data_IF_271854403114
#
_entry.id   IF_271854403114
#
_cell.length_a   1.000
_cell.length_b   1.000
_cell.length_c   1.000
_cell.angle_alpha   90.00
_cell.angle_beta   90.00
_cell.angle_gamma   90.00
#
_symmetry.space_group_name_H-M   'P 1'
#
loop_
_entity.id
_entity.type
_entity.pdbx_description
1 polymer ?
#
# COMPACT_ATOMS: atom_id res chain seq x y z
N UNK A 1 7.40 16.64 -3.55
CA UNK A 1 7.17 15.91 -2.52
C UNK A 1 8.14 14.42 -2.52
N UNK A 2 8.93 14.85 -1.10
CA UNK A 2 9.88 13.36 -1.02
C UNK A 2 9.12 12.00 -0.80
N UNK A 3 9.28 11.12 -1.24
CA UNK A 3 9.31 9.92 -0.01
C UNK A 3 10.41 9.46 0.86
N UNK A 4 10.33 8.73 1.63
CA UNK A 4 11.12 8.01 2.37
C UNK A 4 11.88 7.12 1.56
N UNK A 5 13.13 6.72 0.90
CA UNK A 5 13.58 5.71 0.23
C UNK A 5 14.91 5.22 1.21
N UNK A 6 14.73 3.81 0.63
CA UNK A 6 15.57 2.32 1.31
C UNK A 6 15.91 1.70 0.67
N UNK A 7 17.61 1.28 1.06
CA UNK A 7 18.25 1.35 -0.01
C UNK A 7 18.83 -0.41 -0.21
N UNK A 8 18.51 -1.27 -1.05
CA UNK A 8 19.32 -2.53 -1.35
C UNK A 8 20.22 -2.49 0.32
N UNK A 9 20.49 -3.74 0.70
CA UNK A 9 21.79 -3.79 1.27
C UNK A 9 22.46 -5.58 1.42
N UNK A 10 23.52 -5.55 1.30
CA UNK A 10 24.31 -6.59 0.68
C UNK A 10 24.24 -7.28 2.00
N UNK A 11 24.25 -8.68 2.12
CA UNK A 11 24.28 -9.88 3.18
C UNK A 11 25.60 -9.16 4.60
N UNK A 12 26.91 -9.33 3.78
CA UNK A 12 27.92 -9.05 4.14
C UNK A 12 27.55 -7.44 4.97
N UNK A 13 27.88 -6.62 4.55
CA UNK A 13 27.07 -5.26 5.21
C UNK A 13 26.38 -5.75 6.84
N UNK A 14 25.33 -6.23 6.55
CA UNK A 14 24.18 -6.27 7.30
C UNK A 14 24.72 -7.34 8.60
N UNK A 15 25.92 -8.02 8.27
CA UNK A 15 26.77 -8.62 9.64
C UNK A 15 26.66 -7.39 10.46
N UNK A 16 27.14 -6.53 10.07
CA UNK A 16 28.05 -5.42 10.87
C UNK A 16 26.90 -4.57 11.38
N UNK A 17 25.69 -4.58 11.12
CA UNK A 17 24.67 -3.68 11.89
C UNK A 17 23.76 -3.67 12.97
N UNK A 18 23.94 -2.50 13.68
CA UNK A 18 23.66 -2.16 15.03
C UNK A 18 21.81 -3.01 15.10
N UNK A 19 21.49 -3.43 16.15
CA UNK A 19 19.84 -3.13 16.22
C UNK A 19 18.82 -2.19 15.83
N UNK A 20 19.53 -0.37 16.06
CA UNK A 20 18.68 0.23 15.64
C UNK A 20 19.53 0.50 14.05
N UNK A 21 20.16 0.48 13.30
CA UNK A 21 20.76 0.44 11.80
C UNK A 21 19.42 -0.68 11.21
N UNK A 22 19.43 -1.90 12.02
CA UNK A 22 18.53 -2.78 10.96
C UNK A 22 17.03 -2.58 11.18
N UNK A 23 16.25 -1.60 12.14
CA UNK A 23 15.21 -1.25 12.22
C UNK A 23 15.33 0.30 11.39
N UNK A 24 16.73 0.88 11.15
CA UNK A 24 15.94 2.38 10.02
C UNK A 24 15.90 1.66 9.00
N UNK A 25 16.63 0.52 8.22
CA UNK A 25 16.72 0.21 6.98
C UNK A 25 15.45 -1.06 6.87
N UNK A 26 15.06 -1.59 7.54
CA UNK A 26 13.92 -2.70 7.20
C UNK A 26 12.58 -2.66 7.86
N UNK A 27 12.71 -1.69 9.16
CA UNK A 27 11.42 -1.29 9.85
C UNK A 27 10.10 -0.23 9.43
N UNK A 28 8.78 -0.23 9.07
CA UNK A 28 8.77 0.93 8.68
C UNK A 28 7.48 1.15 10.05
N UNK A 29 7.82 1.86 11.27
CA UNK A 29 7.50 2.26 12.72
C UNK A 29 5.89 2.93 12.35
N UNK A 30 5.45 3.64 11.21
CA UNK A 30 4.33 4.34 11.40
C UNK A 30 4.43 3.50 10.01
N UNK A 31 2.55 3.25 10.20
CA UNK A 31 2.18 3.45 8.60
C UNK A 31 0.84 3.83 8.11
N UNK A 32 0.50 4.37 9.35
CA UNK A 32 -0.89 4.57 9.38
C UNK A 32 -0.86 5.91 10.50
N UNK A 33 -1.02 7.22 9.70
CA UNK A 33 -1.13 8.41 9.98
C UNK A 33 -2.99 8.70 9.53
N UNK A 34 -3.30 9.45 10.61
CA UNK A 34 -4.79 10.22 10.33
C UNK A 34 -4.51 10.64 9.01
N UNK A 35 -5.17 11.06 8.09
CA UNK A 35 -5.40 11.74 7.05
C UNK A 35 -4.14 12.16 6.00
N UNK A 36 -3.06 11.25 6.65
CA UNK A 36 -2.04 11.28 5.94
C UNK A 36 -1.42 9.83 5.00
N UNK A 37 -0.78 9.95 3.99
CA UNK A 37 0.02 8.85 2.98
C UNK A 37 1.10 9.27 3.95
N UNK A 38 1.83 7.67 3.88
CA UNK A 38 2.70 7.22 4.58
C UNK A 38 3.63 6.40 3.80
N UNK A 39 4.57 6.49 3.14
CA UNK A 39 5.15 5.41 2.02
C UNK A 39 6.57 5.84 2.41
N UNK A 40 6.93 4.57 2.25
CA UNK A 40 8.63 3.98 1.74
C UNK A 40 8.59 3.31 0.16
N UNK A 41 9.70 4.02 -0.19
CA UNK A 41 10.26 3.61 -1.43
C UNK A 41 11.32 2.83 -1.07
N UNK A 42 11.54 1.26 -1.66
CA UNK A 42 12.32 0.46 -1.48
C UNK A 42 13.12 0.22 -3.00
N UNK A 43 14.31 0.48 -2.78
CA UNK A 43 15.02 -0.22 -3.80
C UNK A 43 15.40 -1.61 -4.13
N UNK A 44 14.52 -2.38 -3.15
CA UNK A 44 14.20 -3.70 -3.52
C UNK A 44 12.93 -3.82 -4.71
N UNK A 45 13.35 -4.15 -5.87
CA UNK A 45 12.42 -4.08 -7.48
C UNK A 45 11.82 -2.81 -7.11
N UNK A 46 11.92 -1.62 -6.81
CA UNK A 46 11.40 -0.39 -6.91
C UNK A 46 10.01 -0.49 -6.02
N UNK A 47 9.81 -1.21 -5.56
CA UNK A 47 8.46 -1.10 -4.20
C UNK A 47 7.91 -0.04 -3.27
N UNK A 48 6.99 0.03 -3.82
CA UNK A 48 6.24 1.50 -2.74
C UNK A 48 5.30 0.55 -1.95
N UNK A 49 5.96 1.07 -0.60
CA UNK A 49 5.11 0.02 0.32
C UNK A 49 3.96 1.13 1.53
N UNK A 50 3.06 1.52 1.76
CA UNK A 50 2.34 2.47 2.50
C UNK A 50 1.21 2.15 3.20
N UNK A 51 0.56 3.12 3.49
CA UNK A 51 -0.76 3.44 3.62
C UNK A 51 -1.49 4.44 3.59
N UNK A 52 -2.70 4.64 3.78
CA UNK A 52 -3.73 6.04 4.25
C UNK A 52 -4.88 5.27 5.13
N UNK A 53 -4.85 6.40 5.96
CA UNK A 53 -6.07 6.09 7.26
C UNK A 53 -6.68 7.31 7.22
N UNK A 54 -7.58 7.50 6.29
CA UNK A 54 -8.65 8.70 5.57
C UNK A 54 -9.23 8.57 7.02
N UNK A 55 -9.80 9.84 7.45
CA UNK A 55 -10.18 10.10 8.98
C UNK A 55 -11.78 11.31 8.62
N UNK A 56 -11.00 12.67 8.27
CA UNK A 56 -11.37 13.81 7.94
C UNK A 56 -12.07 14.05 6.42
N UNK A 57 -11.26 13.32 5.44
CA UNK A 57 -11.62 14.40 4.00
C UNK A 57 -10.60 12.80 3.16
N UNK A 58 -11.66 12.97 1.41
CA UNK A 58 -11.42 12.79 0.66
C UNK A 58 -9.95 12.69 0.45
N UNK A 59 -8.39 11.81 -0.18
CA UNK A 59 -7.47 11.66 -0.06
C UNK A 59 -6.83 11.76 -1.48
N UNK A 60 -6.03 12.06 -2.55
CA UNK A 60 -6.22 11.59 -3.57
C UNK A 60 -4.44 11.56 -3.33
N UNK A 61 -4.41 10.06 -4.07
CA UNK A 61 -2.85 9.70 -4.32
C UNK A 61 -2.08 10.39 -4.66
N UNK A 62 -1.14 10.65 -4.00
CA UNK A 62 0.31 11.92 -4.36
C UNK A 62 1.13 11.00 -5.69
N UNK A 63 1.40 11.94 -6.20
CA UNK A 63 2.94 11.72 -6.89
C UNK A 63 4.30 12.13 -6.25
N UNK A 64 5.43 11.69 -5.98
CA UNK A 64 6.66 11.99 -5.89
C UNK A 64 7.90 12.23 -7.22
N UNK A 65 8.48 13.08 -6.60
CA UNK A 65 9.55 13.57 -7.38
C UNK A 65 10.58 12.00 -7.68
N UNK A 66 11.23 11.41 -6.78
CA UNK A 66 11.80 10.06 -7.20
C UNK A 66 11.13 9.05 -7.88
N UNK A 67 9.87 9.14 -8.46
CA UNK A 67 8.99 8.37 -9.90
C UNK A 67 9.44 9.16 -11.07
N UNK A 68 9.95 10.26 -10.90
CA UNK A 68 9.76 11.03 -12.16
C UNK A 68 8.68 10.77 -13.40
N UNK A 69 7.09 11.41 -12.72
CA UNK A 69 6.00 10.56 -13.58
C UNK A 69 5.19 11.92 -12.79
N UNK A 70 3.93 12.12 -14.18
CA UNK A 70 3.27 13.44 -14.09
C UNK A 70 2.15 12.63 -12.65
N UNK A 71 2.06 11.58 -13.14
CA UNK A 71 0.95 10.74 -11.72
C UNK A 71 1.46 9.46 -11.07
N UNK A 72 0.66 8.86 -10.00
CA UNK A 72 1.24 8.04 -9.69
C UNK A 72 1.51 6.63 -10.42
N UNK A 73 0.55 6.47 -10.91
CA UNK A 73 0.85 5.29 -11.75
C UNK A 73 0.73 5.16 -13.22
N UNK A 74 1.87 6.14 -13.62
CA UNK A 74 1.96 6.17 -14.60
C UNK A 74 2.28 5.06 -16.03
N UNK A 75 3.23 4.51 -14.93
CA UNK A 75 4.20 3.34 -14.86
C UNK A 75 4.30 2.37 -13.87
N UNK A 76 3.25 2.48 -13.02
CA UNK A 76 2.48 1.21 -11.98
C UNK A 76 1.57 0.95 -11.97
N UNK A 77 1.52 -0.47 -11.13
CA UNK A 77 0.56 -0.85 -10.38
C UNK A 77 0.29 -0.94 -9.13
N UNK A 78 -0.78 -0.78 -8.52
CA UNK A 78 -1.24 -0.78 -7.45
C UNK A 78 -2.05 -1.91 -6.75
N UNK A 79 -1.86 -2.48 -5.79
CA UNK A 79 -2.43 -3.41 -4.77
C UNK A 79 -2.77 -2.59 -3.79
N UNK A 80 -4.13 -2.84 -2.92
CA UNK A 80 -4.83 -2.07 -1.94
C UNK A 80 -5.65 -2.79 -1.05
N UNK A 81 -5.28 -3.27 0.09
CA UNK A 81 -6.20 -4.12 1.20
C UNK A 81 -6.37 -3.14 2.10
N UNK A 82 -7.99 -3.40 2.24
CA UNK A 82 -8.86 -2.49 3.95
C UNK A 82 -7.99 -3.67 5.11
N UNK A 83 -7.38 -3.03 5.91
CA UNK A 83 -6.93 -3.50 7.54
C UNK A 83 -8.21 -2.88 8.28
N UNK A 84 -8.33 -2.04 7.83
CA UNK A 84 -9.65 -1.14 9.20
C UNK A 84 -10.84 -1.44 9.20
N UNK A 85 -11.85 -0.12 9.43
CA UNK A 85 -13.25 -0.12 9.11
C UNK A 85 -13.55 0.08 7.63
N UNK A 86 -14.69 0.08 7.31
CA UNK A 86 -15.53 0.05 5.66
C UNK A 86 -14.68 1.84 5.26
N UNK A 87 -14.85 1.61 3.82
CA UNK A 87 -13.79 2.92 3.14
C UNK A 87 -14.19 2.48 1.56
N UNK A 88 -14.16 3.46 1.04
CA UNK A 88 -13.71 3.92 -0.99
C UNK A 88 -12.89 4.10 -1.55
N UNK A 89 -12.12 3.72 -2.08
CA UNK A 89 -11.61 4.04 -3.11
C UNK A 89 -12.12 4.31 -4.74
N UNK A 90 -11.90 6.00 -4.80
CA UNK A 90 -12.15 5.91 -5.98
C UNK A 90 -11.18 5.61 -7.34
N UNK A 91 -11.58 5.33 -8.43
CA UNK A 91 -10.41 5.14 -9.73
C UNK A 91 -10.96 5.87 -10.64
N UNK A 92 -10.25 6.82 -11.37
CA UNK A 92 -11.28 7.77 -12.58
C UNK A 92 -12.29 7.79 -11.79
N UNK A 93 -13.65 8.16 -12.43
CA UNK A 93 -14.99 8.24 -12.03
C UNK A 93 -15.37 7.12 -11.77
N UNK A 94 -15.05 5.55 -11.24
CA UNK A 94 -15.83 4.11 -10.72
C UNK A 94 -15.15 4.17 -9.47
N UNK A 95 -16.13 3.66 -8.48
CA UNK A 95 -16.06 3.86 -6.59
C UNK A 95 -16.18 2.08 -6.32
N UNK A 96 -14.96 1.62 -5.81
CA UNK A 96 -14.98 0.89 -5.36
C UNK A 96 -15.54 0.89 -3.77
N UNK A 97 -16.24 0.01 -2.77
CA UNK A 97 -16.08 -0.26 -1.25
C UNK A 97 -15.48 -1.00 -0.91
N UNK A 98 -14.54 -0.90 -0.18
CA UNK A 98 -13.94 -1.70 0.39
C UNK A 98 -14.06 -2.42 2.29
N UNK A 99 -14.70 -3.51 2.16
CA UNK A 99 -14.94 -4.13 3.70
C UNK A 99 -13.71 -4.30 3.99
N UNK A 100 -13.47 -4.81 5.38
CA UNK A 100 -12.15 -5.29 6.53
C UNK A 100 -12.04 -6.26 5.44
N UNK A 101 -10.80 -6.43 4.65
CA UNK A 101 -10.01 -7.59 4.42
C UNK A 101 -10.42 -7.70 2.57
N UNK A 102 -11.16 -6.76 2.28
CA UNK A 102 -11.37 -6.61 1.01
C UNK A 102 -9.68 -5.84 0.25
N UNK A 103 -9.83 -6.26 -1.23
CA UNK A 103 -8.73 -6.13 -1.94
C UNK A 103 -9.12 -5.57 -3.29
N UNK A 104 -8.74 -4.07 -3.67
CA UNK A 104 -8.63 -3.73 -4.82
C UNK A 104 -7.05 -3.85 -5.79
N UNK A 105 -6.88 -4.55 -7.17
CA UNK A 105 -6.03 -3.95 -7.84
C UNK A 105 -6.49 -3.00 -8.68
N UNK A 106 -5.14 -1.63 -8.93
CA UNK A 106 -5.44 -0.53 -9.57
C UNK A 106 -4.43 -0.53 -10.65
N UNK A 107 -4.41 -0.78 -11.67
CA UNK A 107 -3.48 -1.22 -13.34
C UNK A 107 -3.16 0.21 -13.46
N UNK A 108 -2.51 0.19 -14.11
CA UNK A 108 -1.42 0.97 -14.65
C UNK A 108 -1.99 2.49 -15.89
N UNK A 109 -2.19 3.44 -15.57
CA UNK A 109 -2.85 4.60 -16.37
C UNK A 109 -3.70 5.05 -15.42
N UNK A 110 -4.56 5.09 -14.06
CA UNK A 110 -5.35 5.61 -13.79
C UNK A 110 -4.13 7.20 -13.29
N UNK A 111 -4.78 8.07 -13.73
CA UNK A 111 -4.28 9.15 -13.31
C UNK A 111 -5.08 9.61 -11.81
N UNK A 112 -6.09 9.32 -11.83
CA UNK A 112 -7.09 9.77 -10.47
C UNK A 112 -6.95 8.47 -9.43
N UNK A 113 -6.42 8.57 -8.17
CA UNK A 113 -7.65 7.58 -7.27
C UNK A 113 -7.05 8.16 -5.86
N UNK A 114 -8.54 8.12 -5.31
CA UNK A 114 -8.74 8.55 -4.15
C UNK A 114 -9.58 7.73 -2.91
N UNK A 115 -9.38 7.86 -1.93
CA UNK A 115 -9.60 7.09 -0.50
C UNK A 115 -10.50 7.96 0.43
N UNK A 116 -11.25 7.46 0.82
CA UNK A 116 -11.85 7.53 2.08
C UNK A 116 -12.42 6.67 2.75
N UNK A 117 -12.75 6.98 4.31
CA UNK A 117 -13.51 6.06 5.48
C UNK A 117 -15.22 6.35 5.19
N UNK A 118 -15.65 5.78 5.21
CA UNK A 118 -17.64 5.86 5.19
C UNK A 118 -18.07 6.33 6.44
N UNK A 119 -17.00 5.31 7.62
CA UNK A 119 -17.26 6.04 9.11
C UNK A 119 -16.25 6.46 9.71
N UNK A 120 -16.08 8.16 10.13
CA UNK A 120 -14.55 8.76 10.76
C UNK A 120 -14.27 7.84 12.37
N UNK A 121 -15.19 7.17 12.61
CA UNK A 121 -14.81 6.82 14.07
C UNK A 121 -14.45 5.42 14.34
N UNK A 122 -14.64 4.99 12.97
CA UNK A 122 -14.58 3.67 12.57
C UNK A 122 -13.50 3.70 11.05
N UNK A 123 -12.11 4.34 11.20
CA UNK A 123 -11.57 4.61 9.68
C UNK A 123 -11.26 3.18 8.95
N UNK A 124 -11.49 3.44 7.63
CA UNK A 124 -10.57 2.31 6.71
C UNK A 124 -8.93 2.41 6.96
N UNK A 125 -8.29 1.56 6.98
CA UNK A 125 -7.26 1.40 6.72
C UNK A 125 -6.38 1.09 5.74
N UNK A 126 -5.91 1.63 4.53
CA UNK A 126 -5.76 1.17 3.14
C UNK A 126 -3.77 0.59 3.21
N UNK A 127 -3.31 -0.43 3.44
CA UNK A 127 -2.15 -1.02 2.95
C UNK A 127 -2.32 -0.75 1.54
N UNK A 128 -1.07 0.01 0.98
CA UNK A 128 -0.72 -0.10 -0.58
C UNK A 128 0.56 -0.48 -0.92
N UNK A 129 0.58 -0.96 -2.17
CA UNK A 129 1.97 -1.79 -2.28
C UNK A 129 1.92 -1.61 -4.09
N UNK A 130 2.88 -0.96 -4.49
CA UNK A 130 3.27 -0.43 -5.46
C UNK A 130 4.31 -1.19 -6.36
N UNK A 131 4.14 -1.67 -7.61
CA UNK A 131 5.64 -2.23 -8.39
C UNK A 131 5.53 -0.94 -9.62
N UNK A 132 6.86 -1.35 -10.22
CA UNK A 132 6.48 -0.84 -12.06
C UNK A 132 5.73 -2.16 -12.24
N UNK A 133 5.32 -1.40 -13.63
CA UNK A 133 4.02 -1.96 -14.49
C UNK A 133 4.14 -1.80 -16.16
N UNK A 134 4.68 -2.69 -16.73
CA UNK A 134 4.96 -1.86 -18.16
C UNK A 134 3.41 -2.55 -19.46
N UNK A 135 2.50 -3.33 -18.72
CA UNK A 135 1.88 -3.53 -19.05
C UNK A 135 -0.11 -2.96 -18.63
N UNK A 136 -0.87 -2.34 -19.17
CA UNK A 136 -2.35 -1.74 -18.91
C UNK A 136 -3.20 -3.55 -18.48
N UNK A 137 -3.50 -3.72 -17.33
CA UNK A 137 -4.55 -4.84 -16.85
C UNK A 137 -5.65 -3.80 -16.30
N UNK A 138 -6.93 -4.55 -16.28
CA UNK A 138 -7.84 -4.01 -15.54
C UNK A 138 -8.14 -4.05 -14.10
N UNK A 139 -8.16 -2.68 -13.68
CA UNK A 139 -8.62 -2.44 -12.07
C UNK A 139 -10.00 -3.74 -11.89
N UNK A 140 -9.52 -4.54 -10.67
CA UNK A 140 -10.46 -5.74 -10.55
C UNK A 140 -10.56 -5.45 -8.58
N UNK A 141 -11.51 -5.88 -8.07
CA UNK A 141 -11.92 -5.88 -6.46
C UNK A 141 -12.09 -7.18 -6.37
N UNK A 142 -11.47 -7.92 -5.38
CA UNK A 142 -11.56 -8.87 -4.72
C UNK A 142 -12.37 -8.97 -3.24
N UNK A 143 -13.16 -9.89 -2.92
CA UNK A 143 -14.00 -9.41 -1.61
C UNK A 143 -13.17 -10.53 -0.85
N UNK A 144 -13.28 -10.52 0.58
CA UNK A 144 -12.62 -11.57 1.52
C UNK A 144 -13.46 -13.25 1.40
N UNK A 145 -14.68 -13.10 0.90
CA UNK A 145 -15.74 -13.60 0.52
C UNK A 145 -15.82 -14.86 -0.22
N UNK A 146 -14.74 -13.77 -1.59
CA UNK A 146 -14.69 -14.54 -2.32
C UNK A 146 -13.16 -15.04 -2.41
N UNK A 147 -12.39 -15.56 -1.47
CA UNK A 147 -11.04 -15.77 -1.28
C UNK A 147 -11.28 -16.83 -0.70
N UNK A 148 -10.40 -18.27 -1.06
CA UNK A 148 -9.90 -19.66 -1.11
C UNK A 148 -8.86 -19.94 -0.25
N UNK A 149 -9.46 -19.66 1.29
CA UNK A 149 -8.03 -19.98 2.37
C UNK A 149 -7.81 -21.23 2.78
N UNK A 150 -6.29 -21.29 2.34
CA UNK A 150 -6.38 -22.95 2.93
C UNK A 150 -5.58 -23.05 4.62
N UNK A 151 -6.18 -23.60 5.16
CA UNK A 151 -5.67 -24.41 6.48
C UNK A 151 -4.37 -25.43 6.21
N UNK A 152 -3.23 -24.53 6.52
CA UNK A 152 -2.02 -25.42 6.71
C UNK A 152 -1.39 -25.36 8.37
N UNK A 153 -0.30 -26.23 8.39
CA UNK A 153 -0.01 -25.98 9.87
C UNK A 153 -0.48 -26.61 10.80
N UNK A 154 0.07 -26.58 12.11
CA UNK A 154 -0.61 -27.27 13.12
C UNK A 154 0.10 -26.33 14.50
N UNK A 155 -1.25 -26.48 15.63
CA UNK A 155 -0.77 -25.80 16.36
C UNK A 155 0.27 -26.33 17.49
N UNK A 156 1.21 -27.31 17.36
CA UNK A 156 2.45 -28.13 17.76
C UNK A 156 3.62 -27.78 17.18
N UNK A 157 4.00 -27.13 15.90
CA UNK A 157 4.11 -26.67 15.10
C UNK A 157 4.53 -24.74 15.39
N UNK A 158 2.88 -24.46 16.38
CA UNK A 158 3.09 -23.18 16.07
C UNK A 158 2.68 -22.17 14.89
N UNK A 159 2.26 -22.97 14.14
CA UNK A 159 1.84 -22.16 12.56
C UNK A 159 0.53 -22.75 12.18
#
# INVERSE_FOLDING_TARGET
MHIQVRNTTNPVDFKNYTTQRIREEFLMEKMFVPDQFHFVYSHYDRMIVGGIKPVGQLHKLPTYDELRSDYFLERRELGILNIGGDGFVMVEDELFTLQKRDCLYVGKGNKTVTFKSLDPEFPAKFILVSTPAHRVVPTAMMKAADANPADMGSPETAN
#
